data_IF_372909832406
#
_entry.id   IF_372909832406
#
_cell.length_a   1.000
_cell.length_b   1.000
_cell.length_c   1.000
_cell.angle_alpha   90.00
_cell.angle_beta   90.00
_cell.angle_gamma   90.00
#
_symmetry.space_group_name_H-M   'P 1'
#
loop_
_entity.id
_entity.type
_entity.pdbx_description
1 polymer ?
#
# COMPACT_ATOMS: atom_id res chain seq x y z
N UNK A 1 15.56 21.22 26.14
CA UNK A 1 16.10 20.03 25.88
C UNK A 1 15.25 18.72 25.37
N UNK A 2 14.30 18.63 26.87
CA UNK A 2 13.01 18.08 26.95
C UNK A 2 11.86 18.17 26.36
N UNK A 3 11.83 19.11 25.69
CA UNK A 3 10.44 19.33 24.96
C UNK A 3 10.97 19.38 23.74
N UNK A 4 11.70 19.13 22.87
CA UNK A 4 12.39 18.98 21.51
C UNK A 4 12.44 16.97 21.32
N UNK A 5 12.66 16.76 22.27
CA UNK A 5 12.77 15.07 22.93
C UNK A 5 11.68 14.47 22.53
N UNK A 6 10.05 14.94 23.49
CA UNK A 6 9.14 15.03 23.53
C UNK A 6 8.46 15.33 22.37
N UNK A 7 8.76 16.02 21.47
CA UNK A 7 8.18 16.04 20.44
C UNK A 7 8.72 15.19 18.98
N UNK A 8 10.13 15.01 19.13
CA UNK A 8 10.49 13.87 18.63
C UNK A 8 9.33 12.49 18.59
N UNK A 9 10.06 11.87 20.03
CA UNK A 9 8.96 11.44 20.07
C UNK A 9 7.66 10.59 19.77
N UNK A 10 6.67 11.70 19.58
CA UNK A 10 5.55 11.54 19.02
C UNK A 10 5.52 12.04 17.64
N UNK A 11 6.52 12.63 17.33
CA UNK A 11 6.16 12.60 15.40
C UNK A 11 7.17 11.24 14.96
N UNK A 12 7.69 10.59 15.98
CA UNK A 12 7.89 9.00 15.42
C UNK A 12 6.59 8.32 15.43
N UNK A 13 6.03 8.13 16.48
CA UNK A 13 5.22 7.30 17.07
C UNK A 13 4.15 7.66 15.57
N UNK A 14 3.87 8.69 15.54
CA UNK A 14 3.23 9.18 14.35
C UNK A 14 3.33 8.83 12.61
N UNK A 15 4.40 8.69 12.78
CA UNK A 15 4.87 8.12 11.18
C UNK A 15 4.41 6.76 11.25
N UNK A 16 4.94 6.41 12.54
CA UNK A 16 4.89 5.06 12.36
C UNK A 16 3.37 4.47 11.95
N UNK A 17 2.71 5.26 12.90
CA UNK A 17 0.55 5.33 12.75
C UNK A 17 0.42 5.64 11.23
N UNK A 18 0.95 6.27 10.70
CA UNK A 18 0.45 6.83 9.28
C UNK A 18 1.55 5.39 8.44
N UNK A 19 2.31 5.12 8.09
CA UNK A 19 2.71 4.47 7.36
C UNK A 19 2.20 2.45 7.78
N UNK A 20 2.01 2.38 8.80
CA UNK A 20 1.24 1.32 9.63
C UNK A 20 -0.19 0.78 8.78
N UNK A 21 -0.73 1.94 8.58
CA UNK A 21 -2.19 1.74 8.67
C UNK A 21 -2.11 1.77 7.14
N UNK A 22 -1.24 2.71 6.76
CA UNK A 22 -1.68 2.80 4.76
C UNK A 22 -1.07 1.85 4.05
N UNK A 23 0.04 1.06 4.68
CA UNK A 23 0.40 -0.17 3.76
C UNK A 23 -0.27 -1.24 4.30
N UNK A 24 -1.20 -1.08 5.66
CA UNK A 24 -2.73 -2.48 5.45
C UNK A 24 -3.15 -2.06 4.61
N UNK A 25 -4.17 -1.31 4.62
CA UNK A 25 -5.02 -0.75 3.66
C UNK A 25 -4.44 -1.09 2.37
N UNK A 26 -3.25 -0.51 1.53
CA UNK A 26 -2.65 -0.84 0.76
C UNK A 26 -2.54 -2.24 0.55
N UNK A 27 -2.02 -2.72 1.08
CA UNK A 27 -1.75 -4.28 0.41
C UNK A 27 -2.99 -5.47 0.34
N UNK A 28 -4.06 -5.06 1.49
CA UNK A 28 -5.38 -5.90 1.61
C UNK A 28 -5.89 -5.32 0.04
N UNK A 29 -5.53 -4.16 -0.23
CA UNK A 29 -6.19 -3.94 -1.78
C UNK A 29 -5.43 -4.28 -2.77
N UNK A 30 -4.33 -4.33 -2.72
CA UNK A 30 -3.12 -5.34 -3.59
C UNK A 30 -3.76 -6.32 -4.14
N UNK A 31 -3.71 -7.45 -2.76
CA UNK A 31 -3.97 -8.83 -2.74
C UNK A 31 -5.15 -9.33 -3.69
N UNK A 32 -6.23 -7.83 -3.38
CA UNK A 32 -7.88 -8.55 -4.47
C UNK A 32 -7.60 -8.14 -5.85
N UNK A 33 -6.78 -6.99 -6.33
CA UNK A 33 -6.15 -6.12 -7.81
C UNK A 33 -5.93 -7.65 -8.29
N UNK A 34 -4.45 -8.21 -6.94
CA UNK A 34 -3.92 -9.06 -8.26
C UNK A 34 -4.44 -10.82 -8.29
N UNK A 35 -5.36 -11.35 -7.48
CA UNK A 35 -5.85 -12.15 -7.46
C UNK A 35 -7.24 -12.28 -8.65
N UNK A 36 -7.77 -11.04 -8.94
CA UNK A 36 -8.44 -10.58 -10.35
C UNK A 36 -7.76 -11.03 -11.13
N UNK A 37 -6.62 -10.06 -11.27
CA UNK A 37 -5.65 -10.06 -12.84
C UNK A 37 -4.90 -11.37 -12.82
N UNK A 38 -4.71 -12.39 -11.72
CA UNK A 38 -4.26 -13.45 -12.52
C UNK A 38 -5.64 -14.24 -12.77
N UNK A 39 -6.56 -14.36 -12.52
CA UNK A 39 -7.52 -14.82 -13.03
C UNK A 39 -8.38 -14.41 -14.26
N UNK A 40 -8.26 -13.43 -14.64
CA UNK A 40 -8.12 -12.65 -16.25
C UNK A 40 -6.81 -12.67 -17.36
N UNK A 41 -5.76 -13.12 -16.48
CA UNK A 41 -4.73 -13.61 -17.41
C UNK A 41 -4.70 -15.14 -17.90
N UNK A 42 -5.58 -15.88 -16.68
CA UNK A 42 -5.82 -17.10 -16.89
C UNK A 42 -6.94 -17.33 -18.39
N UNK A 43 -7.26 -16.78 -18.35
CA UNK A 43 -8.92 -16.38 -19.58
C UNK A 43 -8.11 -15.64 -20.83
N UNK A 44 -7.61 -15.03 -20.65
CA UNK A 44 -6.64 -13.68 -21.69
C UNK A 44 -5.49 -13.49 -21.18
N UNK A 45 -4.11 -14.14 -22.00
CA UNK A 45 -3.30 -13.16 -21.64
C UNK A 45 -2.59 -11.97 -22.09
N UNK A 46 -3.08 -11.51 -22.75
CA UNK A 46 -3.24 -9.97 -23.62
C UNK A 46 -3.52 -8.93 -21.46
N UNK A 47 -4.13 -9.82 -20.70
CA UNK A 47 -4.48 -8.95 -19.77
C UNK A 47 -3.49 -8.98 -18.72
N UNK A 48 -1.98 -9.53 -19.17
CA UNK A 48 -0.96 -9.33 -18.25
C UNK A 48 -0.51 -8.16 -17.59
N UNK A 49 -0.11 -6.89 -18.72
CA UNK A 49 0.24 -5.80 -18.34
C UNK A 49 -0.79 -4.97 -17.85
N UNK A 50 -1.92 -5.51 -18.12
CA UNK A 50 -3.07 -4.63 -17.54
C UNK A 50 -3.16 -5.44 -15.89
N UNK A 51 -3.42 -6.32 -15.53
CA UNK A 51 -3.51 -6.76 -14.20
C UNK A 51 -2.03 -6.15 -13.33
N UNK A 52 -0.72 -6.16 -13.99
CA UNK A 52 0.16 -5.77 -13.19
C UNK A 52 -0.35 -4.09 -12.96
N UNK A 53 -0.75 -3.48 -14.02
CA UNK A 53 -0.80 -1.90 -13.44
C UNK A 53 -2.19 -1.50 -12.78
N UNK A 54 -3.43 -2.82 -12.42
CA UNK A 54 -4.13 -2.55 -11.77
C UNK A 54 -3.93 -3.23 -10.27
N UNK A 55 -2.83 -3.78 -10.59
CA UNK A 55 -2.49 -4.33 -8.93
C UNK A 55 -1.70 -3.72 -8.07
N UNK A 56 -1.09 -2.28 -8.85
CA UNK A 56 -0.24 -1.42 -8.27
C UNK A 56 -0.97 -0.39 -8.00
N UNK A 57 -2.37 0.05 -8.33
CA UNK A 57 -3.07 1.00 -7.57
C UNK A 57 -3.09 1.15 -6.38
N UNK A 58 -3.39 0.12 -5.66
CA UNK A 58 -3.82 0.25 -4.39
C UNK A 58 -2.41 0.64 -3.68
N UNK A 59 -1.05 0.25 -4.21
CA UNK A 59 0.15 0.34 -3.75
C UNK A 59 0.32 1.95 -3.33
N UNK A 60 -0.48 3.24 -3.94
CA UNK A 60 -0.37 4.29 -3.75
C UNK A 60 -0.65 4.62 -2.47
N UNK A 61 -1.87 4.03 -1.38
CA UNK A 61 -1.86 4.51 -0.41
C UNK A 61 -0.90 3.89 0.67
N UNK A 62 0.01 3.07 0.36
CA UNK A 62 1.14 2.87 1.14
C UNK A 62 2.19 4.05 0.71
N UNK A 63 2.22 4.60 -0.19
CA UNK A 63 3.32 5.63 -0.46
C UNK A 63 2.87 7.43 -0.11
N UNK A 64 1.44 7.64 0.39
CA UNK A 64 1.45 8.41 0.83
C UNK A 64 1.08 8.71 2.50
N UNK A 65 1.07 7.20 3.21
CA UNK A 65 1.13 7.00 4.69
C UNK A 65 2.98 7.19 4.93
#
# INVERSE_FOLDING_TARGET
MVEIALGTALAAIGAGVAIGFAGLGSGLGQGMAAAGSVGAVAEDNDMFARGIIFSALPETQAIYG
#
